data_IF_167496550421
#
_entry.id   IF_167496550421
#
_cell.length_a   1.000
_cell.length_b   1.000
_cell.length_c   1.000
_cell.angle_alpha   90.00
_cell.angle_beta   90.00
_cell.angle_gamma   90.00
#
_symmetry.space_group_name_H-M   'P 1'
#
loop_
_entity.id
_entity.type
_entity.pdbx_description
1 polymer ?
#
# COMPACT_ATOMS: atom_id res chain seq x y z
N UNK A 1 -26.98 -2.30 -6.38
CA UNK A 1 -28.18 -1.60 -6.44
C UNK A 1 -28.23 -1.25 -4.90
N UNK A 2 -27.80 0.71 -4.65
CA UNK A 2 -27.86 1.40 -3.09
C UNK A 2 -29.43 1.95 -3.27
N UNK A 3 -30.63 1.28 -3.25
CA UNK A 3 -32.10 2.11 -3.00
C UNK A 3 -31.41 3.12 -1.81
N UNK A 4 -31.32 4.28 -1.79
CA UNK A 4 -31.21 5.49 -0.64
C UNK A 4 -32.41 5.50 -0.13
N UNK A 5 -32.93 4.85 1.31
CA UNK A 5 -33.69 5.47 2.33
C UNK A 5 -33.81 6.77 1.68
N UNK A 6 -34.84 7.56 2.05
CA UNK A 6 -34.81 8.94 1.34
C UNK A 6 -34.99 9.76 3.41
N UNK A 7 -33.69 9.65 3.44
CA UNK A 7 -33.26 10.47 4.64
C UNK A 7 -32.16 10.99 5.36
N UNK A 8 -30.97 9.87 3.65
CA UNK A 8 -29.67 10.22 4.39
C UNK A 8 -28.94 11.34 3.62
N UNK A 9 -28.68 12.25 4.48
CA UNK A 9 -27.33 13.51 3.90
C UNK A 9 -26.27 12.70 3.74
N UNK A 10 -25.61 12.60 2.61
CA UNK A 10 -24.34 12.05 1.83
C UNK A 10 -23.64 11.68 2.93
N UNK A 11 -23.20 10.60 3.79
CA UNK A 11 -22.07 10.40 4.25
C UNK A 11 -20.75 10.58 3.89
N UNK A 12 -20.59 10.91 2.66
CA UNK A 12 -19.34 10.50 2.06
C UNK A 12 -18.41 11.79 2.03
N UNK A 13 -17.49 11.70 2.47
CA UNK A 13 -16.06 12.36 2.78
C UNK A 13 -15.93 13.37 1.54
N UNK A 14 -15.55 14.30 1.10
CA UNK A 14 -15.75 15.61 0.13
C UNK A 14 -14.73 15.21 -0.79
N UNK A 15 -14.75 14.91 -2.12
CA UNK A 15 -13.62 14.21 -3.17
C UNK A 15 -12.56 15.32 -3.10
N UNK A 16 -12.81 16.72 -2.70
CA UNK A 16 -11.60 18.04 -2.58
C UNK A 16 -10.63 17.35 -1.23
N UNK A 17 -10.91 16.27 -0.44
CA UNK A 17 -10.08 15.74 0.35
C UNK A 17 -9.72 14.84 0.21
N UNK A 18 -9.79 13.95 -0.46
CA UNK A 18 -9.54 12.68 -1.37
C UNK A 18 -8.84 12.78 -2.27
N UNK A 19 -9.14 13.50 -3.24
CA UNK A 19 -8.27 13.76 -4.73
C UNK A 19 -6.68 13.90 -4.59
N UNK A 20 -6.63 15.14 -3.75
CA UNK A 20 -5.01 15.26 -3.74
C UNK A 20 -4.32 14.38 -3.61
N UNK A 21 -4.51 13.46 -2.32
CA UNK A 21 -3.57 11.92 -2.42
C UNK A 21 -3.64 11.29 -3.65
N UNK A 22 -4.63 11.11 -4.26
CA UNK A 22 -4.90 10.33 -5.36
C UNK A 22 -3.47 10.93 -6.64
N UNK A 23 -3.08 11.94 -6.80
CA UNK A 23 -3.05 12.63 -7.76
C UNK A 23 -1.57 12.73 -7.56
N UNK A 24 -1.30 13.32 -6.08
CA UNK A 24 0.46 12.91 -5.10
C UNK A 24 1.13 11.51 -5.33
N UNK A 25 -0.12 10.36 -5.02
CA UNK A 25 0.57 9.09 -5.43
C UNK A 25 0.62 8.90 -6.73
N UNK A 26 -0.17 9.14 -7.67
CA UNK A 26 0.16 8.73 -9.10
C UNK A 26 1.39 9.68 -9.45
N UNK A 27 1.68 10.59 -9.22
CA UNK A 27 3.32 11.51 -9.50
C UNK A 27 4.20 10.77 -9.06
N UNK A 28 4.39 10.05 -7.36
CA UNK A 28 4.95 9.43 -6.67
C UNK A 28 5.19 8.18 -7.39
N UNK A 29 4.49 7.80 -8.02
CA UNK A 29 4.55 6.17 -8.60
C UNK A 29 5.25 6.47 -9.94
N UNK A 30 5.17 7.53 -10.99
CA UNK A 30 6.06 8.00 -12.08
C UNK A 30 7.16 8.76 -12.07
N UNK A 31 7.68 9.03 -10.54
CA UNK A 31 8.50 9.70 -10.13
C UNK A 31 9.62 8.38 -9.63
N UNK A 32 8.59 7.38 -9.02
CA UNK A 32 9.53 6.10 -8.75
C UNK A 32 9.88 5.19 -10.00
N UNK A 33 9.08 5.52 -10.72
CA UNK A 33 9.85 4.33 -12.46
C UNK A 33 10.50 4.98 -13.04
N UNK A 34 10.97 6.15 -13.07
CA UNK A 34 11.56 7.35 -14.36
C UNK A 34 12.88 7.26 -13.00
N UNK A 35 13.17 7.39 -11.65
CA UNK A 35 13.87 6.97 -10.73
C UNK A 35 14.83 5.43 -11.15
N UNK A 36 14.12 4.76 -11.06
CA UNK A 36 14.14 3.18 -11.81
C UNK A 36 15.00 3.11 -12.39
N UNK A 37 14.46 3.66 -13.80
CA UNK A 37 15.14 3.61 -14.84
C UNK A 37 16.51 4.24 -15.04
N UNK A 38 16.94 5.63 -14.43
CA UNK A 38 17.80 6.40 -14.23
C UNK A 38 18.88 5.50 -13.50
N UNK A 39 18.43 5.28 -12.72
CA UNK A 39 19.41 4.41 -11.51
C UNK A 39 19.06 2.65 -11.35
N UNK A 40 19.34 1.86 -12.23
CA UNK A 40 18.87 0.58 -12.42
C UNK A 40 19.82 -0.10 -11.60
N UNK A 41 21.12 0.11 -12.20
CA UNK A 41 22.25 -0.47 -11.67
C UNK A 41 22.64 -0.39 -10.11
N UNK A 42 22.30 0.69 -9.87
CA UNK A 42 22.82 1.28 -8.57
C UNK A 42 22.05 0.63 -7.36
N UNK A 43 20.53 0.60 -7.45
CA UNK A 43 19.26 0.11 -6.95
C UNK A 43 19.81 -0.96 -6.45
N UNK A 44 20.88 -1.83 -8.02
CA UNK A 44 20.82 -3.35 -7.49
C UNK A 44 22.16 -3.97 -6.61
N UNK A 45 22.47 -3.05 -5.94
CA UNK A 45 23.97 -2.96 -5.58
C UNK A 45 24.13 -3.52 -4.48
N UNK A 46 22.80 -2.46 -3.19
CA UNK A 46 23.03 -3.17 -1.91
C UNK A 46 21.73 -2.60 -1.61
N UNK A 47 20.84 -2.94 -0.72
CA UNK A 47 19.22 -2.83 0.29
C UNK A 47 20.13 -1.18 0.98
N UNK A 48 20.80 -0.83 1.40
CA UNK A 48 21.38 0.08 2.03
C UNK A 48 21.87 1.41 0.88
N UNK A 49 21.86 0.92 -0.39
CA UNK A 49 22.51 2.20 -1.33
C UNK A 49 21.73 4.03 -0.91
N UNK A 50 22.07 4.78 -0.94
CA UNK A 50 21.09 5.82 -1.10
C UNK A 50 20.15 6.15 -2.09
N UNK A 51 20.10 5.43 -3.33
CA UNK A 51 19.18 5.50 -3.99
C UNK A 51 17.91 4.46 -4.00
N UNK A 52 18.55 2.99 -3.43
CA UNK A 52 17.74 2.12 -3.05
C UNK A 52 16.83 2.65 -1.62
N UNK A 53 17.24 3.37 -0.51
CA UNK A 53 16.68 4.17 0.77
C UNK A 53 15.41 5.16 -0.27
N UNK A 54 16.21 6.01 -1.20
CA UNK A 54 15.49 7.12 -1.56
C UNK A 54 14.11 6.23 -2.61
N UNK A 55 14.31 5.63 -3.74
CA UNK A 55 12.94 4.59 -4.31
C UNK A 55 12.06 4.00 -3.56
N UNK A 56 12.70 3.07 -2.33
CA UNK A 56 12.09 2.51 -1.46
C UNK A 56 11.05 3.86 -0.37
N UNK A 57 11.55 4.92 -0.24
CA UNK A 57 10.52 5.78 0.65
C UNK A 57 9.77 6.37 -0.29
N UNK A 58 9.84 6.62 -1.67
CA UNK A 58 8.84 7.12 -2.75
C UNK A 58 7.65 5.96 -2.58
N UNK A 59 8.28 4.79 -2.87
CA UNK A 59 7.04 3.93 -3.06
C UNK A 59 6.28 3.64 -1.91
N UNK A 60 7.01 3.60 -0.59
CA UNK A 60 6.19 3.33 0.61
C UNK A 60 5.18 3.78 0.91
N UNK A 61 6.10 5.64 1.37
CA UNK A 61 4.92 6.36 1.41
C UNK A 61 4.49 7.37 0.72
N UNK A 62 4.99 7.34 -1.01
CA UNK A 62 4.66 8.78 -1.26
C UNK A 62 3.32 7.69 -2.42
N UNK A 63 3.76 6.45 -2.69
CA UNK A 63 2.97 5.61 -3.52
C UNK A 63 2.22 4.93 -2.47
N UNK A 64 2.70 4.09 -2.38
CA UNK A 64 1.64 2.97 -0.93
C UNK A 64 0.89 3.81 -0.33
N UNK A 65 1.61 4.38 1.03
CA UNK A 65 0.74 5.43 2.18
C UNK A 65 -0.11 6.42 1.65
N UNK A 66 0.15 7.23 0.20
CA UNK A 66 -0.99 8.36 0.52
C UNK A 66 -2.00 8.19 -0.49
N UNK A 67 -1.99 7.17 -1.53
CA UNK A 67 -3.08 6.57 -2.00
C UNK A 67 -4.26 5.57 -0.80
N UNK A 68 -3.21 5.10 0.21
CA UNK A 68 -4.09 4.60 1.23
C UNK A 68 -4.83 5.57 1.94
N UNK A 69 -4.07 6.83 2.28
CA UNK A 69 -4.74 7.51 3.33
C UNK A 69 -6.15 8.34 2.52
N UNK A 70 -5.72 8.79 0.82
CA UNK A 70 -6.62 9.40 0.28
C UNK A 70 -7.88 8.18 0.47
N UNK A 71 -7.58 7.09 -0.12
CA UNK A 71 -8.64 5.88 0.04
C UNK A 71 -9.42 5.72 1.13
N UNK A 72 -8.67 5.44 2.24
CA UNK A 72 -9.37 5.66 3.89
C UNK A 72 -9.98 6.64 4.35
N UNK A 73 -9.78 7.44 3.94
CA UNK A 73 -10.61 8.86 4.36
C UNK A 73 -12.22 9.06 3.66
N UNK A 74 -12.14 7.87 2.78
CA UNK A 74 -13.18 8.05 1.91
C UNK A 74 -14.06 6.91 2.05
N UNK A 75 -13.45 5.34 2.48
CA UNK A 75 -14.06 4.19 2.41
C UNK A 75 -14.37 3.89 4.18
N UNK A 76 -13.57 4.37 4.87
CA UNK A 76 -13.74 4.40 6.94
C UNK A 76 -15.20 4.93 6.99
N UNK A 77 -15.38 6.06 6.92
CA UNK A 77 -17.13 6.61 7.31
C UNK A 77 -18.01 5.67 6.23
N UNK A 78 -17.67 4.85 5.03
CA UNK A 78 -18.67 3.96 4.40
C UNK A 78 -18.70 2.73 5.74
N UNK A 79 -17.57 2.51 6.10
CA UNK A 79 -17.58 0.73 6.92
C UNK A 79 -17.99 0.90 8.41
N UNK A 80 -17.61 2.15 9.01
CA UNK A 80 -18.38 2.63 9.92
C UNK A 80 -19.61 3.23 9.88
N UNK A 81 -20.41 3.64 8.67
CA UNK A 81 -21.69 3.72 8.70
C UNK A 81 -22.10 5.12 9.24
N UNK A 82 -21.06 6.57 9.14
CA UNK A 82 -20.79 7.22 10.05
C UNK A 82 -19.76 8.64 8.89
N UNK A 83 -19.43 9.41 9.82
CA UNK A 83 -18.51 10.81 8.85
C UNK A 83 -17.29 10.82 9.28
N UNK A 84 -16.93 11.29 8.32
CA UNK A 84 -14.92 11.46 9.00
C UNK A 84 -15.37 12.78 9.68
N UNK A 85 -14.86 12.58 11.05
CA UNK A 85 -14.56 13.52 12.01
C UNK A 85 -14.08 15.37 11.38
N UNK A 86 -13.13 14.94 10.85
CA UNK A 86 -12.40 16.23 10.31
C UNK A 86 -11.87 16.58 8.72
N UNK A 87 -12.22 17.47 8.01
CA UNK A 87 -11.93 17.35 6.93
C UNK A 87 -10.46 18.31 7.12
N UNK A 88 -10.63 19.30 8.13
CA UNK A 88 -9.03 19.70 8.11
C UNK A 88 -7.97 18.91 8.71
N UNK A 89 -8.05 18.17 9.96
CA UNK A 89 -7.12 17.13 9.92
C UNK A 89 -6.70 15.86 8.68
N UNK A 90 -7.77 15.83 7.53
CA UNK A 90 -7.32 15.35 6.42
C UNK A 90 -6.38 16.23 5.91
N UNK A 91 -6.26 17.72 5.67
CA UNK A 91 -5.78 18.20 4.65
C UNK A 91 -4.11 18.45 5.82
N UNK A 92 -4.62 18.43 6.98
CA UNK A 92 -3.53 18.90 7.55
C UNK A 92 -2.50 17.61 7.11
N UNK A 93 -3.04 16.15 6.86
CA UNK A 93 -2.51 15.02 7.17
C UNK A 93 -1.41 15.22 5.66
N UNK A 94 -2.26 15.78 4.46
CA UNK A 94 -1.98 15.58 3.05
C UNK A 94 -0.69 17.01 2.97
N UNK A 95 -0.78 17.71 3.46
CA UNK A 95 0.45 18.97 3.49
C UNK A 95 1.63 18.43 3.80
N UNK A 96 1.02 17.92 5.29
CA UNK A 96 2.49 17.41 5.77
C UNK A 96 3.08 16.24 5.30
N UNK A 97 2.41 15.73 4.88
CA UNK A 97 3.09 14.24 3.97
C UNK A 97 3.33 14.84 3.20
N UNK A 98 2.94 15.55 2.27
CA UNK A 98 3.17 16.29 0.52
C UNK A 98 4.88 17.25 0.64
N UNK A 99 5.21 17.95 1.69
CA UNK A 99 5.85 18.34 2.14
C UNK A 99 7.68 16.81 2.95
N UNK A 100 6.93 17.08 4.07
CA UNK A 100 7.61 15.55 4.54
C UNK A 100 8.37 15.04 3.67
N UNK A 101 7.62 13.83 2.81
CA UNK A 101 8.60 12.74 1.94
C UNK A 101 9.07 13.46 1.09
N UNK A 102 9.17 14.58 0.11
CA UNK A 102 10.24 14.61 -0.71
C UNK A 102 11.35 15.49 0.25
N UNK A 103 11.20 15.83 1.23
CA UNK A 103 12.26 15.97 2.32
C UNK A 103 13.61 15.06 2.34
N UNK A 104 12.43 14.26 3.08
CA UNK A 104 13.01 12.92 4.05
C UNK A 104 13.41 11.85 2.57
N UNK A 105 12.81 11.78 1.41
CA UNK A 105 13.41 11.38 -0.07
C UNK A 105 14.80 12.05 -0.33
N UNK A 106 15.38 13.42 -0.46
CA UNK A 106 16.45 14.07 -0.75
C UNK A 106 16.95 13.65 0.29
N UNK A 107 16.94 13.81 1.49
CA UNK A 107 17.92 13.35 2.55
C UNK A 107 18.47 11.64 2.46
N UNK A 108 17.57 10.85 2.00
CA UNK A 108 17.66 9.78 1.22
C UNK A 108 18.85 9.75 0.25
N UNK A 109 18.30 10.47 -1.02
CA UNK A 109 18.83 10.87 -2.10
C UNK A 109 20.29 11.26 -1.96
N UNK A 110 20.56 12.26 -0.95
CA UNK A 110 21.82 12.44 -1.54
C UNK A 110 22.99 12.17 -0.32
N UNK A 111 22.20 11.19 0.50
CA UNK A 111 22.44 10.35 1.73
C UNK A 111 23.05 11.51 2.68
N UNK A 112 22.29 12.26 3.15
CA UNK A 112 22.21 13.41 4.15
C UNK A 112 21.67 13.12 5.34
N UNK A 113 21.51 12.60 6.23
CA UNK A 113 20.98 12.00 7.44
C UNK A 113 20.99 13.17 8.46
N UNK A 114 21.24 14.57 7.94
CA UNK A 114 20.88 15.80 9.00
C UNK A 114 19.28 16.24 8.32
N UNK A 115 19.93 17.47 8.46
CA UNK A 115 18.30 18.08 8.81
C UNK A 115 17.32 18.27 7.95
N UNK A 116 17.56 17.52 6.69
CA UNK A 116 16.36 17.30 5.33
C UNK A 116 15.26 16.01 5.57
N UNK A 117 16.36 15.06 5.93
CA UNK A 117 16.01 13.55 6.38
C UNK A 117 15.29 13.73 7.90
N UNK A 118 15.82 14.48 8.42
CA UNK A 118 15.38 14.69 10.40
C UNK A 118 13.63 15.58 9.85
N UNK A 119 14.24 16.75 9.44
CA UNK A 119 12.93 17.83 9.20
C UNK A 119 11.61 16.71 8.32
N UNK A 120 12.01 15.89 7.22
CA UNK A 120 11.42 15.24 6.23
C UNK A 120 10.26 13.99 7.15
N UNK A 121 11.34 13.12 7.91
CA UNK A 121 10.32 12.50 8.99
C UNK A 121 9.92 12.63 10.35
N UNK A 122 9.63 13.88 10.78
CA UNK A 122 9.37 14.82 11.44
C UNK A 122 7.70 14.87 11.15
N UNK A 123 8.34 15.61 9.86
CA UNK A 123 6.70 16.10 8.99
C UNK A 123 5.61 14.54 8.66
N UNK A 124 6.49 14.11 8.23
CA UNK A 124 5.88 12.66 7.91
C UNK A 124 5.05 11.56 9.26
N UNK A 125 5.64 11.82 10.41
CA UNK A 125 5.32 11.79 11.70
C UNK A 125 3.70 12.57 12.24
N UNK A 126 4.55 13.74 11.78
CA UNK A 126 2.99 14.79 12.17
C UNK A 126 2.01 14.55 11.06
N UNK A 127 2.42 13.78 9.79
CA UNK A 127 1.41 13.96 9.12
C UNK A 127 0.21 12.34 9.74
N UNK A 128 1.14 11.49 10.03
CA UNK A 128 0.63 10.49 10.58
C UNK A 128 -0.48 10.65 11.35
N UNK A 129 -0.15 11.14 12.75
CA UNK A 129 -0.68 11.81 13.72
C UNK A 129 -1.89 12.37 13.75
N UNK A 130 -1.84 13.39 12.88
CA UNK A 130 -2.94 13.92 11.97
C UNK A 130 -4.23 12.97 11.40
N UNK A 131 -3.62 12.00 10.79
CA UNK A 131 -4.36 10.77 10.29
C UNK A 131 -5.13 10.34 10.83
N UNK A 132 -4.14 9.48 12.22
CA UNK A 132 -4.64 8.62 13.28
C UNK A 132 -5.45 9.22 14.23
N UNK A 133 -5.39 10.31 14.18
CA UNK A 133 -6.71 11.12 15.20
C UNK A 133 -7.73 11.20 14.43
N UNK A 134 -7.96 11.51 13.39
CA UNK A 134 -8.97 11.85 11.96
C UNK A 134 -9.81 10.42 12.39
N UNK A 135 -9.01 9.27 11.75
CA UNK A 135 -9.78 8.01 11.78
C UNK A 135 -10.20 7.62 13.14
N UNK A 136 -9.27 7.20 14.42
CA UNK A 136 -9.34 7.28 15.54
C UNK A 136 -11.11 7.98 16.08
N UNK A 137 -11.31 9.15 15.92
CA UNK A 137 -11.61 10.08 16.42
C UNK A 137 -13.41 9.86 15.32
N UNK A 138 -13.35 9.04 14.14
CA UNK A 138 -14.55 8.75 13.53
C UNK A 138 -15.08 7.70 14.23
N UNK A 139 -13.65 6.22 14.21
CA UNK A 139 -14.67 5.11 14.96
C UNK A 139 -14.93 5.40 15.99
N UNK A 140 -14.35 5.77 17.22
CA UNK A 140 -14.93 6.28 18.36
C UNK A 140 -16.42 6.71 18.30
N UNK A 141 -16.87 7.28 17.38
CA UNK A 141 -18.20 7.90 17.13
C UNK A 141 -19.26 6.79 16.35
N UNK A 142 -18.81 5.92 15.94
CA UNK A 142 -19.26 5.13 15.05
C UNK A 142 -20.35 3.82 16.27
N UNK A 143 -21.47 3.57 15.62
CA UNK A 143 -22.24 2.57 16.40
C UNK A 143 -22.28 1.22 16.38
N UNK A 144 -21.18 0.83 15.30
CA UNK A 144 -21.24 -0.37 15.04
C UNK A 144 -19.57 -1.03 14.84
N UNK A 145 -19.18 -2.18 15.61
CA UNK A 145 -17.94 -2.70 15.61
C UNK A 145 -17.95 -3.83 14.64
N UNK A 146 -16.67 -3.06 13.90
CA UNK A 146 -16.98 -3.73 12.78
C UNK A 146 -15.13 -4.29 13.07
N UNK A 147 -14.89 -5.85 12.55
CA UNK A 147 -13.98 -6.15 11.91
C UNK A 147 -12.53 -5.61 11.32
N UNK A 148 -13.01 -5.10 10.32
CA UNK A 148 -12.46 -4.13 9.67
C UNK A 148 -11.96 -2.84 9.85
N UNK A 149 -12.90 -1.97 10.84
CA UNK A 149 -12.14 -1.02 11.21
C UNK A 149 -10.86 -1.14 12.04
N UNK A 150 -10.92 -2.22 13.02
CA UNK A 150 -9.81 -2.83 13.92
C UNK A 150 -8.69 -3.37 12.82
N UNK A 151 -8.96 -3.87 12.03
CA UNK A 151 -7.24 -4.09 11.14
C UNK A 151 -7.07 -2.39 10.97
N UNK A 152 -7.93 -1.51 10.06
CA UNK A 152 -7.60 -0.48 9.82
C UNK A 152 -7.19 0.62 10.92
N UNK A 153 -7.60 0.38 12.40
CA UNK A 153 -6.65 1.17 13.57
C UNK A 153 -5.37 0.77 13.73
N UNK A 154 -5.22 -0.83 13.82
CA UNK A 154 -3.97 -1.72 14.18
C UNK A 154 -3.12 -1.17 13.25
N UNK A 155 -3.51 -1.00 12.07
CA UNK A 155 -2.00 -1.26 11.30
C UNK A 155 -1.88 0.55 11.06
N UNK A 156 -2.61 1.67 11.12
CA UNK A 156 -2.22 3.28 11.50
C UNK A 156 -1.35 3.18 13.03
N UNK A 157 -1.57 2.26 13.99
CA UNK A 157 -0.67 2.15 14.96
C UNK A 157 0.36 1.87 14.88
N UNK A 158 0.54 0.91 14.13
CA UNK A 158 1.68 -0.08 13.68
C UNK A 158 2.62 1.34 12.35
N UNK A 159 1.93 1.61 11.65
CA UNK A 159 2.35 2.74 10.85
C UNK A 159 3.41 4.08 11.32
N UNK A 160 2.66 4.38 12.64
CA UNK A 160 3.10 5.53 13.58
C UNK A 160 4.18 4.71 14.41
N UNK A 161 4.49 3.68 14.74
CA UNK A 161 5.54 2.85 15.29
C UNK A 161 6.50 3.01 14.35
N UNK A 162 6.31 2.32 13.13
CA UNK A 162 7.25 2.14 11.99
C UNK A 162 7.49 3.59 11.82
N UNK A 163 7.45 4.62 11.38
CA UNK A 163 7.86 5.75 11.41
C UNK A 163 9.04 6.28 12.66
N UNK A 164 8.10 6.18 13.83
CA UNK A 164 8.77 6.65 14.88
C UNK A 164 10.06 5.43 14.73
N UNK A 165 10.15 4.26 14.88
CA UNK A 165 11.58 3.35 14.34
C UNK A 165 12.11 4.43 13.56
N UNK A 166 12.27 4.45 12.47
CA UNK A 166 12.57 4.87 11.14
C UNK A 166 13.62 6.11 11.70
N UNK A 167 12.47 7.38 11.97
CA UNK A 167 12.82 8.19 12.38
C UNK A 167 14.37 8.47 13.55
N UNK A 168 14.42 7.34 14.74
CA UNK A 168 15.12 7.00 15.30
C UNK A 168 16.12 6.47 14.86
N UNK A 169 16.38 5.90 13.94
CA UNK A 169 17.32 5.91 13.02
C UNK A 169 17.97 6.53 12.35
N UNK A 170 17.31 7.65 11.53
CA UNK A 170 17.52 9.21 11.23
C UNK A 170 18.79 9.60 12.14
N UNK A 171 17.96 9.52 13.48
CA UNK A 171 18.46 10.48 14.67
C UNK A 171 20.33 9.22 15.19
N UNK A 172 19.93 8.38 15.11
CA UNK A 172 21.20 7.68 15.58
C UNK A 172 22.64 7.55 14.60
N UNK A 173 22.34 7.84 13.31
CA UNK A 173 23.31 7.85 12.38
C UNK A 173 24.05 9.46 12.83
N UNK A 174 23.34 10.27 13.11
CA UNK A 174 23.98 10.99 13.80
C UNK A 174 24.91 11.29 15.18
N UNK A 175 23.93 10.94 16.65
CA UNK A 175 23.80 10.60 17.49
C UNK A 175 24.42 9.77 18.40
N UNK A 176 24.58 8.28 17.81
CA UNK A 176 24.97 6.98 17.65
C UNK A 176 24.45 6.72 19.32
N UNK A 177 23.13 7.03 19.61
CA UNK A 177 22.81 6.22 20.97
C UNK A 177 22.43 4.99 21.04
N UNK A 178 21.86 4.46 19.92
CA UNK A 178 21.62 3.25 20.04
C UNK A 178 23.01 1.81 20.19
N UNK A 179 22.79 0.76 20.85
CA UNK A 179 23.60 -0.16 21.06
C UNK A 179 24.60 -0.33 19.38
N UNK A 180 23.95 -0.45 18.11
CA UNK A 180 24.06 -0.97 17.61
C UNK A 180 23.94 0.03 16.01
N UNK A 181 24.52 -0.05 14.98
CA UNK A 181 24.13 1.00 13.97
C UNK A 181 22.73 0.43 13.14
N UNK A 182 22.33 1.98 12.76
CA UNK A 182 21.14 1.70 12.00
C UNK A 182 20.99 0.80 11.17
N UNK A 183 21.93 0.32 10.57
CA UNK A 183 21.52 -0.62 9.11
C UNK A 183 21.23 -1.97 9.93
N UNK A 184 21.72 -2.24 11.37
CA UNK A 184 21.17 -3.54 11.82
C UNK A 184 19.64 -3.45 12.46
N UNK A 185 18.90 -2.37 12.40
CA UNK A 185 17.88 -2.27 12.97
C UNK A 185 17.19 -2.02 11.93
N UNK A 186 17.49 -1.96 10.31
CA UNK A 186 16.35 -1.43 9.34
C UNK A 186 15.56 -3.03 8.69
N UNK A 187 15.83 -4.11 9.63
CA UNK A 187 14.83 -5.35 8.90
C UNK A 187 13.69 -5.51 10.18
N UNK A 188 13.75 -4.51 11.41
CA UNK A 188 12.88 -4.65 12.43
C UNK A 188 12.05 -3.03 11.66
N UNK A 189 12.45 -2.06 11.26
CA UNK A 189 11.80 -0.72 10.88
C UNK A 189 11.11 -1.30 9.69
N UNK A 190 11.50 -2.22 8.59
CA UNK A 190 10.96 -2.94 7.60
C UNK A 190 9.78 -3.39 7.69
N UNK A 191 9.92 -4.69 8.42
CA UNK A 191 8.77 -5.92 8.47
C UNK A 191 8.33 -5.30 9.50
N UNK A 192 8.22 -4.57 10.49
CA UNK A 192 7.08 -3.18 11.09
C UNK A 192 6.28 -3.13 10.43
N UNK A 193 6.87 -2.11 9.21
CA UNK A 193 5.98 -1.53 7.94
C UNK A 193 5.38 -2.35 7.07
N UNK A 194 5.94 -3.52 6.80
CA UNK A 194 5.16 -4.78 5.77
C UNK A 194 4.53 -4.95 6.11
N UNK A 195 4.27 -5.58 7.25
CA UNK A 195 2.92 -6.62 8.17
C UNK A 195 2.55 -5.78 8.88
N UNK A 196 2.59 -4.80 9.66
CA UNK A 196 2.04 -4.28 10.62
C UNK A 196 1.32 -3.07 9.54
N UNK A 197 1.46 -2.36 8.88
CA UNK A 197 0.84 -1.47 7.98
C UNK A 197 0.52 -1.58 6.81
N UNK A 198 1.14 -2.08 5.72
CA UNK A 198 0.57 -2.68 4.44
C UNK A 198 -0.36 -3.82 4.79
N UNK A 199 -0.03 -5.14 5.35
CA UNK A 199 -0.44 -6.22 4.92
C UNK A 199 -1.62 -6.26 6.00
N UNK A 200 -1.74 -5.42 6.97
CA UNK A 200 -3.38 -5.54 7.89
C UNK A 200 -3.97 -4.69 7.75
N UNK A 201 -3.33 -3.47 6.44
CA UNK A 201 -4.43 -2.60 6.21
C UNK A 201 -5.14 -3.18 5.27
N UNK A 202 -4.53 -3.98 3.93
CA UNK A 202 -4.55 -4.38 2.84
C UNK A 202 -5.70 -5.31 2.98
N UNK A 203 -5.21 -6.03 4.32
CA UNK A 203 -6.20 -7.24 4.60
C UNK A 203 -7.69 -7.21 5.09
N UNK A 204 -7.00 -5.99 5.66
CA UNK A 204 -8.66 -4.83 6.39
C UNK A 204 -9.52 -5.11 5.25
N UNK A 205 -9.33 -4.08 4.72
CA UNK A 205 -10.44 -3.20 3.63
C UNK A 205 -10.46 -4.00 2.47
N UNK A 206 -9.24 -5.19 2.23
CA UNK A 206 -9.88 -6.45 1.10
C UNK A 206 -10.89 -6.94 1.45
N UNK A 207 -10.86 -7.48 2.56
CA UNK A 207 -11.91 -8.21 3.14
C UNK A 207 -13.39 -7.88 3.28
N UNK A 208 -13.40 -6.53 3.26
CA UNK A 208 -15.00 -5.98 2.77
C UNK A 208 -15.13 -5.70 1.16
N UNK A 209 -13.58 -4.60 0.91
CA UNK A 209 -14.04 -4.25 -1.09
C UNK A 209 -14.17 -5.67 -1.22
N UNK A 210 -13.53 -6.63 -1.76
CA UNK A 210 -13.31 -8.18 -2.36
C UNK A 210 -14.78 -8.67 -2.82
N UNK A 211 -15.60 -9.07 -1.41
CA UNK A 211 -16.33 -9.68 -1.83
C UNK A 211 -17.56 -8.66 -2.23
N UNK A 212 -17.54 -7.42 -1.85
CA UNK A 212 -18.04 -6.08 -2.00
C UNK A 212 -18.39 -6.31 -3.71
N UNK A 213 -17.37 -6.34 -4.12
CA UNK A 213 -16.87 -6.43 -6.17
C UNK A 213 -16.99 -7.43 -6.49
N UNK A 214 -17.03 -8.80 -5.99
CA UNK A 214 -17.79 -10.23 -6.66
C UNK A 214 -19.12 -10.03 -6.18
N UNK A 215 -19.73 -8.90 -5.82
CA UNK A 215 -21.21 -9.60 -5.85
C UNK A 215 -21.55 -10.53 -4.57
N UNK A 216 -20.70 -11.04 -3.88
CA UNK A 216 -20.24 -12.06 -3.01
C UNK A 216 -21.35 -11.88 -1.68
N UNK A 217 -22.14 -12.75 -1.12
CA UNK A 217 -23.17 -13.17 0.30
C UNK A 217 -22.19 -13.71 1.51
N UNK A 218 -20.60 -14.15 1.09
CA UNK A 218 -19.82 -15.13 1.69
C UNK A 218 -19.07 -13.53 3.04
N UNK A 219 -19.11 -13.80 3.83
CA UNK A 219 -18.64 -13.52 5.28
C UNK A 219 -18.52 -14.53 6.39
N UNK A 220 -16.73 -14.00 7.17
CA UNK A 220 -16.85 -15.10 8.03
C UNK A 220 -15.82 -14.16 8.65
N UNK A 221 -17.14 -13.58 9.54
CA UNK A 221 -15.89 -12.77 10.64
C UNK A 221 -14.83 -13.55 11.67
N UNK A 222 -15.51 -14.88 12.20
CA UNK A 222 -13.94 -15.57 13.33
C UNK A 222 -12.88 -15.66 12.46
N UNK A 223 -13.36 -16.08 10.88
CA UNK A 223 -11.82 -16.43 10.54
C UNK A 223 -10.96 -15.08 10.00
N UNK A 224 -11.88 -14.11 9.75
CA UNK A 224 -10.91 -12.78 9.79
C UNK A 224 -10.19 -12.17 11.35
N UNK A 225 -10.46 -12.76 12.60
CA UNK A 225 -10.22 -12.78 13.87
C UNK A 225 -8.99 -13.68 13.63
N UNK A 226 -9.16 -14.88 13.23
CA UNK A 226 -7.82 -15.42 13.30
C UNK A 226 -6.79 -15.21 12.40
N UNK A 227 -7.07 -14.04 11.24
CA UNK A 227 -5.87 -13.52 10.31
C UNK A 227 -5.42 -12.44 11.10
N UNK A 228 -6.29 -11.94 12.01
CA UNK A 228 -5.48 -10.55 12.53
C UNK A 228 -4.82 -10.98 14.24
N UNK A 229 -5.44 -12.10 14.59
CA UNK A 229 -4.30 -12.74 15.69
C UNK A 229 -2.84 -13.26 15.02
N UNK A 230 -2.98 -13.99 14.07
CA UNK A 230 -1.60 -14.83 13.51
C UNK A 230 -0.84 -13.51 12.73
N UNK A 231 -1.61 -12.16 12.56
CA UNK A 231 -0.21 -11.62 11.53
C UNK A 231 0.20 -10.50 13.04
N UNK A 232 -0.55 -9.91 13.91
CA UNK A 232 -0.47 -9.27 14.72
C UNK A 232 0.92 -10.22 16.13
N UNK A 233 0.58 -11.26 16.26
CA UNK A 233 1.29 -12.06 16.61
C UNK A 233 2.50 -12.42 16.10
N UNK A 234 2.32 -13.14 14.82
CA UNK A 234 3.47 -13.07 14.04
C UNK A 234 4.52 -11.67 14.25
N UNK A 235 4.04 -10.34 14.27
CA UNK A 235 4.46 -9.55 14.34
C UNK A 235 5.53 -9.12 15.46
N UNK A 236 4.87 -9.78 16.97
CA UNK A 236 5.26 -9.29 18.37
C UNK A 236 6.25 -10.47 18.36
N UNK A 237 5.90 -11.74 18.02
CA UNK A 237 6.91 -12.31 17.95
C UNK A 237 8.32 -12.53 17.22
N UNK A 238 8.44 -11.61 16.06
CA UNK A 238 9.25 -11.26 15.30
C UNK A 238 10.56 -10.40 15.75
N UNK A 239 9.19 -9.37 16.97
CA UNK A 239 10.18 -8.26 17.38
C UNK A 239 10.58 -8.83 18.67
N UNK A 240 10.31 -9.79 19.60
CA UNK A 240 10.62 -10.51 20.51
C UNK A 240 11.82 -11.21 19.83
N UNK A 241 12.22 -11.66 18.52
CA UNK A 241 12.99 -13.03 18.50
C UNK A 241 14.33 -12.13 17.64
N UNK A 242 14.14 -10.78 17.60
CA UNK A 242 14.99 -9.55 17.01
C UNK A 242 15.79 -9.03 18.00
N UNK A 243 14.62 -8.36 18.67
CA UNK A 243 14.97 -7.27 19.55
C UNK A 243 16.66 -8.81 20.92
N UNK A 244 16.45 -10.16 20.92
CA UNK A 244 16.93 -10.82 21.84
C UNK A 244 17.71 -11.39 20.87
N UNK A 245 18.06 -10.68 19.95
CA UNK A 245 19.16 -11.33 18.94
C UNK A 245 19.15 -12.67 18.50
N UNK A 246 18.10 -13.47 18.80
CA UNK A 246 18.29 -15.04 18.27
C UNK A 246 19.22 -15.53 16.71
N UNK A 247 19.32 -16.61 16.80
CA UNK A 247 19.61 -17.61 15.79
C UNK A 247 18.77 -17.47 14.67
N UNK A 248 19.12 -17.63 13.15
CA UNK A 248 18.62 -17.34 12.10
C UNK A 248 17.23 -18.27 12.10
N UNK A 249 17.44 -19.45 12.44
CA UNK A 249 16.19 -20.16 13.03
C UNK A 249 14.73 -20.36 13.67
N UNK A 250 15.16 -19.26 14.65
CA UNK A 250 14.37 -18.81 15.45
C UNK A 250 13.42 -17.78 14.13
N UNK A 251 13.61 -17.25 13.55
CA UNK A 251 12.71 -16.62 12.63
C UNK A 251 12.13 -17.29 11.72
N UNK A 252 12.11 -18.61 12.03
CA UNK A 252 10.89 -18.93 11.36
C UNK A 252 9.66 -19.18 11.61
N UNK A 253 9.20 -18.89 13.16
CA UNK A 253 8.10 -19.02 13.88
C UNK A 253 7.24 -17.64 13.71
N UNK A 254 7.78 -16.60 13.55
CA UNK A 254 7.03 -15.23 13.09
C UNK A 254 6.62 -15.31 11.75
N UNK A 255 7.70 -16.14 11.29
CA UNK A 255 7.14 -16.47 9.02
C UNK A 255 6.15 -17.33 9.00
N UNK A 256 5.95 -18.35 10.20
CA UNK A 256 5.20 -19.29 9.53
C UNK A 256 3.84 -18.72 9.65
N UNK A 257 3.95 -18.11 10.98
CA UNK A 257 2.63 -17.21 11.95
C UNK A 257 1.82 -16.38 10.63
N UNK A 258 2.84 -15.43 10.29
CA UNK A 258 2.15 -14.23 9.15
C UNK A 258 2.14 -15.23 7.74
N UNK A 259 2.49 -16.43 7.29
CA UNK A 259 1.77 -17.14 6.11
C UNK A 259 0.92 -17.68 6.63
N UNK A 260 0.59 -18.17 7.75
CA UNK A 260 -0.46 -18.68 8.29
C UNK A 260 -2.13 -17.75 8.00
N UNK A 261 -1.61 -16.69 8.32
CA UNK A 261 -2.58 -15.59 8.15
C UNK A 261 -2.85 -15.55 7.02
N UNK A 262 -2.00 -15.27 5.56
CA UNK A 262 -2.28 -15.04 4.63
C UNK A 262 -2.72 -15.81 3.62
N UNK A 263 -2.56 -17.36 4.02
CA UNK A 263 -3.35 -18.83 3.87
C UNK A 263 -5.24 -18.17 3.93
N UNK A 264 -4.94 -18.22 5.47
CA UNK A 264 -6.20 -17.50 5.70
C UNK A 264 -6.84 -16.74 4.87
N UNK A 265 -6.82 -15.60 4.68
CA UNK A 265 -7.15 -14.61 3.85
C UNK A 265 -7.20 -14.97 2.23
N UNK A 266 -6.40 -15.65 1.78
CA UNK A 266 -6.51 -15.81 0.58
C UNK A 266 -7.45 -17.54 0.29
N UNK A 267 -7.75 -17.91 1.30
CA UNK A 267 -8.81 -18.79 1.47
C UNK A 267 -9.90 -18.27 1.58
N UNK A 268 -10.00 -17.05 2.69
CA UNK A 268 -11.25 -16.31 2.15
C UNK A 268 -11.73 -15.47 1.47
N UNK A 269 -11.11 -14.92 0.21
CA UNK A 269 -10.82 -14.50 -0.80
C UNK A 269 -11.81 -15.42 -1.38
N UNK A 270 -10.83 -16.52 -2.22
CA UNK A 270 -10.92 -18.08 -2.46
C UNK A 270 -12.60 -18.22 -2.62
N UNK A 271 -12.67 -18.30 -0.94
CA UNK A 271 -14.57 -18.31 -1.17
C UNK A 271 -15.25 -17.67 -1.06
N UNK A 272 -14.67 -16.03 -1.25
CA UNK A 272 -15.70 -15.23 -1.39
C UNK A 272 -16.16 -14.61 -3.55
N UNK A 273 -14.77 -15.16 -3.81
CA UNK A 273 -14.93 -15.69 -5.44
C UNK A 273 -15.46 -16.67 -5.48
N UNK A 274 -15.72 -17.64 -5.17
CA UNK A 274 -16.75 -19.19 -5.21
C UNK A 274 -17.99 -18.60 -5.39
N UNK A 275 -18.44 -18.02 -4.42
CA UNK A 275 -19.78 -17.84 -3.88
C UNK A 275 -20.25 -16.23 -4.61
N UNK A 276 -19.45 -16.10 -5.34
CA UNK A 276 -19.96 -14.34 -6.25
C UNK A 276 -21.38 -14.58 -6.95
N UNK A 277 -22.02 -13.95 -7.23
CA UNK A 277 -23.28 -13.97 -7.96
C UNK A 277 -23.50 -13.53 -9.21
N UNK A 278 -22.30 -12.68 -9.46
CA UNK A 278 -21.40 -12.05 -10.94
C UNK A 278 -20.84 -13.01 -11.46
N UNK A 279 -21.12 -13.58 -12.51
CA UNK A 279 -20.42 -14.70 -13.53
C UNK A 279 -18.42 -14.12 -14.09
N UNK A 280 -19.13 -12.93 -14.24
CA UNK A 280 -18.05 -12.28 -14.92
C UNK A 280 -17.40 -10.84 -14.03
N UNK A 281 -16.36 -11.26 -13.87
CA UNK A 281 -15.42 -10.63 -12.83
C UNK A 281 -14.43 -9.54 -13.81
N UNK A 282 -14.98 -8.04 -13.49
CA UNK A 282 -14.46 -6.76 -13.94
C UNK A 282 -12.97 -6.99 -13.74
N UNK A 283 -11.95 -6.41 -14.97
CA UNK A 283 -10.11 -6.38 -15.43
C UNK A 283 -10.03 -6.01 -13.80
N UNK A 284 -10.68 -4.81 -13.21
CA UNK A 284 -9.66 -4.18 -11.85
C UNK A 284 -9.28 -5.35 -10.43
N UNK A 285 -10.52 -5.97 -10.64
CA UNK A 285 -11.19 -6.87 -9.52
C UNK A 285 -9.96 -8.36 -9.61
N UNK A 286 -9.81 -8.72 -10.90
CA UNK A 286 -8.85 -9.55 -11.57
C UNK A 286 -7.30 -9.47 -11.05
N UNK A 287 -6.94 -7.69 -11.62
CA UNK A 287 -5.69 -7.48 -10.45
C UNK A 287 -5.59 -7.27 -9.34
N UNK A 288 -7.00 -6.93 -8.10
CA UNK A 288 -6.65 -6.99 -6.79
C UNK A 288 -6.69 -8.61 -6.65
N UNK A 289 -7.59 -9.83 -7.44
CA UNK A 289 -7.30 -10.75 -6.71
C UNK A 289 -5.51 -11.20 -6.82
N UNK A 290 -5.39 -11.08 -8.20
CA UNK A 290 -3.80 -11.14 -8.86
C UNK A 290 -2.52 -10.71 -7.41
N UNK A 291 -2.89 -9.37 -7.06
CA UNK A 291 -2.36 -9.42 -5.61
C UNK A 291 -2.39 -10.18 -4.27
N UNK A 292 -3.71 -10.66 -4.36
CA UNK A 292 -3.62 -11.38 -3.21
C UNK A 292 -3.08 -12.72 -3.55
N UNK A 293 -2.90 -13.03 -4.42
CA UNK A 293 -2.00 -14.70 -5.19
C UNK A 293 -0.60 -14.07 -5.32
N UNK A 294 -0.03 -12.54 -5.04
CA UNK A 294 1.15 -11.96 -5.20
C UNK A 294 1.79 -12.24 -3.54
N UNK A 295 0.75 -12.47 -2.74
CA UNK A 295 1.35 -11.91 -1.20
C UNK A 295 1.95 -13.12 -0.78
N UNK A 296 1.95 -14.55 -1.38
CA UNK A 296 2.79 -15.52 -1.30
C UNK A 296 4.73 -15.49 -1.82
N UNK A 297 4.68 -14.97 -2.71
CA UNK A 297 6.32 -13.86 -3.39
C UNK A 297 6.76 -13.68 -1.96
N UNK A 298 6.63 -12.48 -1.17
CA UNK A 298 7.76 -12.07 -0.23
C UNK A 298 7.98 -13.26 0.64
N UNK A 299 6.91 -14.16 1.22
CA UNK A 299 6.91 -15.02 2.10
C UNK A 299 7.77 -15.99 1.58
N UNK A 300 7.83 -16.79 0.10
CA UNK A 300 8.91 -17.54 -0.25
C UNK A 300 10.15 -16.84 -0.14
N UNK A 301 10.30 -15.71 -0.55
CA UNK A 301 11.74 -14.61 -0.86
C UNK A 301 12.35 -14.66 0.51
N UNK A 302 11.37 -14.36 2.05
CA UNK A 302 11.80 -14.40 2.94
C UNK A 302 12.52 -15.52 3.76
N UNK A 303 11.88 -16.68 3.17
CA UNK A 303 12.13 -18.58 3.88
C UNK A 303 13.35 -18.79 3.01
N UNK A 304 13.59 -18.08 2.10
CA UNK A 304 14.64 -18.72 1.38
C UNK A 304 15.88 -17.57 1.89
N UNK A 305 15.92 -16.34 2.10
CA UNK A 305 16.35 -15.67 2.71
C UNK A 305 16.66 -16.13 4.29
N UNK A 306 15.96 -16.19 5.05
CA UNK A 306 16.25 -17.17 6.15
C UNK A 306 17.36 -18.58 6.12
N UNK A 307 16.80 -19.30 5.72
CA UNK A 307 17.38 -20.65 4.79
C UNK A 307 18.70 -20.61 4.55
N UNK A 308 19.16 -19.66 3.97
CA UNK A 308 20.25 -18.89 3.30
C UNK A 308 21.37 -18.33 4.47
N UNK A 309 21.02 -17.22 5.16
CA UNK A 309 21.24 -16.99 6.55
C UNK A 309 21.66 -18.21 7.46
N UNK A 310 20.82 -19.29 7.97
CA UNK A 310 20.97 -20.50 8.87
C UNK A 310 22.22 -21.49 7.94
N UNK A 311 22.53 -21.57 6.58
CA UNK A 311 23.19 -22.19 5.91
C UNK A 311 24.60 -22.13 5.37
N UNK A 312 24.69 -20.28 5.40
CA UNK A 312 25.93 -19.81 5.09
C UNK A 312 26.79 -18.68 5.65
N UNK A 313 25.47 -18.09 7.09
CA UNK A 313 26.49 -17.05 8.02
C UNK A 313 26.35 -15.74 7.25
N UNK A 314 25.26 -15.88 5.58
CA UNK A 314 25.71 -14.88 4.87
C UNK A 314 24.02 -13.85 4.24
N UNK A 315 24.21 -12.76 4.31
CA UNK A 315 23.70 -11.88 3.32
C UNK A 315 23.67 -12.20 2.28
N UNK A 316 22.71 -12.33 1.13
CA UNK A 316 22.21 -12.55 -0.23
C UNK A 316 21.62 -11.36 -0.49
N UNK A 317 22.50 -10.64 -0.74
CA UNK A 317 21.67 -9.24 -1.01
C UNK A 317 20.71 -9.01 -3.10
N UNK A 318 20.90 -9.89 -3.40
CA UNK A 318 20.22 -10.26 -4.51
C UNK A 318 19.13 -10.13 -4.08
N UNK A 319 18.65 -11.59 -3.25
CA UNK A 319 17.34 -11.59 -2.48
C UNK A 319 16.46 -11.03 -1.78
N UNK A 320 17.75 -9.91 -1.03
CA UNK A 320 17.23 -8.83 -0.04
C UNK A 320 16.31 -7.98 -1.00
N UNK A 321 17.28 -7.59 -2.56
CA UNK A 321 16.78 -6.55 -3.03
C UNK A 321 15.25 -6.94 -4.33
N UNK A 322 15.64 -8.60 -4.35
CA UNK A 322 14.44 -8.98 -5.06
C UNK A 322 12.96 -9.11 -4.09
N UNK A 323 13.05 -9.10 -3.02
CA UNK A 323 12.66 -9.16 -1.95
C UNK A 323 11.62 -8.12 -2.04
N UNK A 324 12.55 -6.72 -1.27
CA UNK A 324 11.47 -5.68 -1.50
C UNK A 324 11.09 -4.96 -2.63
N UNK A 325 11.62 -5.95 -3.98
CA UNK A 325 10.64 -5.10 -4.97
C UNK A 325 9.67 -5.90 -5.24
N UNK A 326 9.46 -7.36 -5.02
CA UNK A 326 8.45 -8.10 -5.09
C UNK A 326 7.55 -7.28 -4.38
N UNK A 327 7.35 -7.08 -3.18
CA UNK A 327 6.94 -6.41 -2.00
C UNK A 327 6.28 -5.07 -2.97
N UNK A 328 6.77 -4.12 -3.07
CA UNK A 328 6.49 -2.55 -3.54
C UNK A 328 5.91 -2.55 -4.79
N UNK A 329 6.83 -2.95 -6.03
CA UNK A 329 6.82 -3.00 -7.49
C UNK A 329 6.28 -4.06 -7.63
N UNK A 330 5.51 -5.26 -7.10
CA UNK A 330 4.60 -6.41 -7.50
C UNK A 330 3.65 -6.38 -6.50
N UNK A 331 3.23 -7.26 -5.08
CA UNK A 331 2.17 -7.50 -4.64
C UNK A 331 1.22 -5.83 -4.26
N UNK A 332 2.34 -4.73 -3.65
CA UNK A 332 1.57 -3.73 -3.09
C UNK A 332 0.87 -2.59 -4.43
N UNK A 333 2.20 -2.83 -5.39
CA UNK A 333 1.22 -1.78 -6.61
C UNK A 333 0.28 -2.42 -7.68
N UNK A 334 0.14 -3.99 -7.39
CA UNK A 334 -1.31 -4.62 -8.06
C UNK A 334 -2.33 -4.47 -7.52
N UNK A 335 -2.74 -4.48 -5.92
CA UNK A 335 -3.61 -3.76 -5.25
C UNK A 335 -3.59 -2.76 -5.89
N UNK A 336 -3.03 -1.74 -5.04
CA UNK A 336 -3.20 -0.17 -5.88
C UNK A 336 -4.07 0.24 -7.38
N UNK A 337 -3.08 -0.37 -8.42
CA UNK A 337 -3.71 -0.55 -9.90
C UNK A 337 -4.76 -0.91 -9.95
N UNK A 338 -5.78 -2.23 -9.24
CA UNK A 338 -6.70 -2.71 -9.38
C UNK A 338 -7.49 -1.91 -9.00
N UNK A 339 -7.32 -1.47 -7.13
CA UNK A 339 -8.44 -0.91 -6.66
C UNK A 339 -8.54 0.71 -7.03
N UNK A 340 -7.36 1.49 -7.05
CA UNK A 340 -7.99 2.68 -8.25
C UNK A 340 -9.05 2.90 -8.81
N UNK A 341 -8.81 1.82 -9.99
CA UNK A 341 -9.74 2.31 -11.16
C UNK A 341 -11.41 1.22 -10.93
N UNK A 342 -11.40 0.40 -9.34
CA UNK A 342 -12.67 0.65 -8.88
C UNK A 342 -13.44 1.59 -7.64
N UNK A 343 -12.55 2.00 -6.94
CA UNK A 343 -12.64 3.44 -6.44
C UNK A 343 -12.77 4.90 -6.75
N UNK A 344 -11.98 5.32 -8.00
CA UNK A 344 -12.23 6.42 -7.78
C UNK A 344 -13.73 6.77 -8.66
N UNK A 345 -13.64 5.83 -9.99
CA UNK A 345 -14.64 6.20 -10.71
C UNK A 345 -15.93 6.60 -10.15
N UNK A 346 -16.42 6.14 -8.85
CA UNK A 346 -16.90 6.58 -7.87
C UNK A 346 -16.97 7.56 -7.04
N UNK A 347 -15.91 7.85 -6.76
CA UNK A 347 -15.30 9.38 -6.24
C UNK A 347 -15.70 10.39 -7.59
N UNK A 348 -15.16 10.10 -8.86
CA UNK A 348 -15.44 11.00 -9.36
C UNK A 348 -17.03 11.43 -10.04
N UNK A 349 -17.68 10.23 -10.05
CA UNK A 349 -19.16 10.06 -10.71
C UNK A 349 -19.98 11.15 -9.62
N UNK A 350 -19.95 10.36 -8.68
CA UNK A 350 -20.15 11.46 -7.61
C UNK A 350 -19.64 13.08 -7.53
N UNK A 351 -18.53 13.50 -7.73
CA UNK A 351 -18.04 14.75 -8.34
C UNK A 351 -19.31 15.62 -9.12
N UNK A 352 -19.34 14.78 -9.97
CA UNK A 352 -19.61 15.47 -11.43
C UNK A 352 -21.16 14.58 -11.70
N UNK A 353 -21.45 14.13 -11.53
CA UNK A 353 -23.01 13.70 -11.73
C UNK A 353 -24.12 13.20 -10.62
N UNK A 354 -24.05 12.94 -9.63
CA UNK A 354 -24.83 12.73 -8.01
C UNK A 354 -26.06 14.05 -8.25
N UNK A 355 -25.83 15.16 -8.44
CA UNK A 355 -26.64 16.26 -8.68
C UNK A 355 -27.66 16.12 -10.16
N UNK A 356 -27.30 15.22 -10.54
CA UNK A 356 -28.28 15.03 -12.04
C UNK A 356 -28.81 13.47 -11.73
N UNK A 357 -28.69 12.54 -10.62
CA UNK A 357 -28.88 11.18 -11.00
C UNK A 357 -30.45 11.52 -10.55
N UNK A 358 -30.99 10.54 -11.42
CA UNK A 358 -32.71 10.51 -11.30
C UNK A 358 -33.35 11.64 -12.01
N UNK A 359 -32.62 12.54 -12.85
CA UNK A 359 -33.24 13.60 -13.53
C UNK A 359 -32.46 13.50 -14.56
N UNK A 360 -31.55 13.02 -15.00
CA UNK A 360 -31.43 12.81 -16.54
C UNK A 360 -30.61 11.86 -16.49
N UNK A 361 -30.19 10.98 -17.91
CA UNK A 361 -29.13 9.46 -18.01
C UNK A 361 -28.33 9.89 -17.85
N UNK A 362 -27.09 9.65 -16.88
CA UNK A 362 -25.79 9.22 -16.14
C UNK A 362 -24.90 8.39 -17.12
N UNK A 363 -23.68 8.34 -17.00
CA UNK A 363 -22.80 7.52 -17.49
C UNK A 363 -22.51 6.49 -16.46
N UNK A 364 -22.40 4.82 -16.36
CA UNK A 364 -21.91 4.61 -15.30
C UNK A 364 -20.83 4.65 -14.62
N UNK A 365 -20.24 4.74 -13.13
CA UNK A 365 -18.99 4.52 -12.99
C UNK A 365 -17.74 4.28 -13.75
N UNK A 366 -17.77 3.01 -14.01
CA UNK A 366 -17.28 1.93 -15.00
C UNK A 366 -16.84 2.18 -16.23
N UNK A 367 -17.52 3.60 -16.97
CA UNK A 367 -17.46 3.78 -18.14
C UNK A 367 -16.51 5.38 -17.86
N UNK A 368 -16.05 5.95 -16.67
CA UNK A 368 -15.61 7.30 -17.13
C UNK A 368 -14.07 6.96 -16.93
N UNK A 369 -13.46 5.55 -17.09
CA UNK A 369 -11.57 5.38 -17.24
C UNK A 369 -11.62 4.53 -18.38
N UNK A 370 -10.76 4.74 -19.19
CA UNK A 370 -10.59 3.94 -20.12
C UNK A 370 -9.99 2.26 -20.05
N UNK A 371 -10.79 1.51 -20.39
CA UNK A 371 -10.43 0.41 -20.08
C UNK A 371 -9.04 -0.07 -20.85
N UNK A 372 -8.92 -0.02 -22.21
CA UNK A 372 -8.15 -0.27 -22.94
C UNK A 372 -6.53 -0.04 -22.96
N UNK A 373 -6.63 1.23 -22.40
CA UNK A 373 -5.24 2.18 -21.39
C UNK A 373 -5.10 1.08 -19.92
N UNK A 374 -6.39 0.53 -19.34
CA UNK A 374 -6.12 -0.35 -18.14
C UNK A 374 -5.59 -1.55 -18.67
N UNK A 375 -6.00 -1.97 -19.72
CA UNK A 375 -5.77 -3.42 -20.20
C UNK A 375 -4.06 -3.41 -20.23
N UNK A 376 -3.19 -2.27 -21.31
CA UNK A 376 -2.23 -2.21 -21.47
C UNK A 376 -1.30 -1.94 -20.60
N UNK A 377 -1.66 -1.22 -19.56
CA UNK A 377 -1.23 -0.62 -18.04
C UNK A 377 -0.97 -2.12 -17.25
N UNK A 378 -2.08 -3.19 -17.10
CA UNK A 378 -1.77 -4.49 -16.84
C UNK A 378 -0.36 -5.48 -17.08
N UNK A 379 -0.62 -4.93 -18.40
CA UNK A 379 0.42 -6.14 -19.57
C UNK A 379 1.57 -5.78 -19.09
N UNK A 380 1.99 -4.35 -19.06
CA UNK A 380 3.23 -3.63 -19.18
C UNK A 380 3.70 -3.42 -17.76
N UNK A 381 2.95 -3.76 -16.32
CA UNK A 381 3.06 -4.46 -15.46
C UNK A 381 3.61 -5.35 -15.79
N UNK A 382 2.52 -6.44 -15.56
CA UNK A 382 2.78 -7.87 -15.47
C UNK A 382 4.38 -8.34 -16.15
N UNK A 383 4.63 -7.71 -17.04
CA UNK A 383 5.69 -8.14 -18.38
C UNK A 383 6.82 -7.33 -17.66
N UNK A 384 7.04 -6.18 -17.13
CA UNK A 384 8.19 -5.12 -16.57
C UNK A 384 9.01 -5.57 -15.17
N UNK A 385 7.60 -6.24 -14.09
CA UNK A 385 7.81 -6.98 -12.78
C UNK A 385 8.58 -8.14 -13.01
N UNK A 386 7.69 -8.81 -13.68
CA UNK A 386 8.70 -10.65 -13.90
C UNK A 386 9.95 -10.40 -14.56
N UNK A 387 10.00 -9.50 -15.28
CA UNK A 387 11.40 -9.70 -16.23
C UNK A 387 12.64 -8.61 -15.13
N UNK A 388 11.88 -7.75 -14.31
CA UNK A 388 12.99 -7.11 -13.45
C UNK A 388 13.30 -8.03 -12.31
N UNK A 389 12.64 -9.33 -11.75
CA UNK A 389 12.71 -9.77 -10.97
C UNK A 389 13.85 -10.93 -11.37
N UNK A 390 13.62 -11.67 -12.36
CA UNK A 390 14.29 -12.25 -13.29
C UNK A 390 15.71 -12.27 -13.45
N UNK A 391 15.51 -11.04 -14.12
CA UNK A 391 16.88 -10.14 -14.56
C UNK A 391 17.78 -9.96 -13.21
N UNK A 392 17.30 -9.61 -12.07
CA UNK A 392 18.07 -9.63 -10.44
C UNK A 392 18.70 -10.92 -10.23
N UNK A 393 17.70 -11.76 -10.38
CA UNK A 393 18.18 -13.15 -9.54
C UNK A 393 19.23 -13.63 -10.43
N UNK A 394 18.56 -14.11 -11.80
CA UNK A 394 19.68 -14.27 -13.17
C UNK A 394 20.44 -13.84 -13.27
N UNK A 395 20.99 -12.75 -12.66
CA UNK A 395 22.19 -11.51 -12.81
C UNK A 395 22.30 -10.84 -14.62
N UNK A 396 21.01 -11.25 -14.97
CA UNK A 396 20.82 -10.53 -16.76
C UNK A 396 20.70 -8.95 -16.78
N UNK A 397 22.11 -8.42 -16.21
CA UNK A 397 22.15 -6.97 -16.36
C UNK A 397 21.47 -6.14 -17.62
N UNK A 398 21.64 -6.86 -18.49
CA UNK A 398 20.88 -6.35 -19.86
C UNK A 398 19.45 -5.82 -20.11
N UNK A 399 18.72 -6.76 -19.10
CA UNK A 399 17.55 -6.87 -19.00
C UNK A 399 16.76 -5.70 -18.27
N UNK A 400 17.83 -5.58 -17.19
CA UNK A 400 17.51 -4.63 -16.07
C UNK A 400 16.53 -3.36 -16.50
N UNK A 401 17.43 -2.83 -17.24
CA UNK A 401 16.78 -1.08 -18.20
C UNK A 401 15.39 -1.37 -19.17
N UNK A 402 15.19 -2.31 -20.32
CA UNK A 402 14.29 -2.47 -20.24
C UNK A 402 12.80 -3.09 -19.00
N UNK A 403 13.29 -4.06 -18.24
CA UNK A 403 11.87 -4.22 -17.18
C UNK A 403 11.66 -2.84 -16.54
N UNK A 404 12.64 -2.00 -16.29
CA UNK A 404 12.39 -1.05 -15.30
C UNK A 404 11.57 -0.03 -16.59
N UNK A 405 11.77 0.32 -18.13
CA UNK A 405 11.10 0.52 -19.05
C UNK A 405 9.66 0.44 -19.36
N UNK A 406 9.51 -0.78 -18.95
CA UNK A 406 7.77 -1.35 -19.11
C UNK A 406 6.82 -1.06 -17.46
N UNK A 407 7.97 -1.02 -16.49
CA UNK A 407 7.41 -0.08 -15.55
C UNK A 407 6.84 1.45 -15.74
N UNK A 408 7.94 2.04 -16.34
CA UNK A 408 7.73 3.25 -16.34
C UNK A 408 6.16 3.19 -17.02
N UNK A 409 6.12 2.80 -18.67
CA UNK A 409 5.12 2.94 -18.98
C UNK A 409 4.40 2.65 -18.63
N UNK A 410 4.14 1.26 -17.53
CA UNK A 410 2.83 1.54 -16.77
C UNK A 410 2.59 2.61 -15.88
N UNK A 411 3.45 3.30 -15.19
CA UNK A 411 2.75 4.39 -14.70
C UNK A 411 2.66 5.74 -15.42
N UNK A 412 3.17 5.85 -16.52
CA UNK A 412 2.93 6.66 -17.46
C UNK A 412 0.98 6.49 -17.82
N UNK A 413 0.76 5.20 -18.31
CA UNK A 413 -0.43 4.98 -18.73
C UNK A 413 -1.31 5.05 -17.07
N UNK A 414 -0.72 4.75 -15.71
CA UNK A 414 -2.00 4.43 -15.28
C UNK A 414 -2.03 6.45 -14.58
N UNK A 415 -1.28 7.16 -14.88
CA UNK A 415 -1.49 8.79 -14.70
C UNK A 415 -2.14 8.95 -16.04
N UNK A 416 -1.79 8.81 -16.92
CA UNK A 416 -3.31 9.47 -17.92
C UNK A 416 -4.33 8.87 -17.17
N UNK A 417 -4.34 7.76 -16.95
CA UNK A 417 -6.19 7.25 -17.05
C UNK A 417 -6.53 7.76 -15.77
N UNK A 418 -5.65 8.37 -14.67
CA UNK A 418 -6.36 8.98 -13.19
C UNK A 418 -6.30 10.46 -13.48
N UNK A 419 -5.83 10.98 -14.10
CA UNK A 419 -5.78 12.37 -14.66
C UNK A 419 -6.75 12.48 -15.55
N UNK A 420 -7.20 11.82 -16.70
CA UNK A 420 -8.56 11.99 -17.11
C UNK A 420 -9.43 11.31 -16.29
N UNK A 421 -9.90 10.93 -15.56
CA UNK A 421 -11.07 10.51 -14.77
C UNK A 421 -10.99 11.86 -14.03
N UNK A 422 -10.04 12.26 -12.96
CA UNK A 422 -9.49 13.36 -12.43
C UNK A 422 -10.24 14.50 -13.08
N UNK A 423 -9.85 15.16 -14.20
CA UNK A 423 -10.54 16.12 -14.88
C UNK A 423 -11.47 15.95 -15.73
N UNK A 424 -12.58 14.86 -15.58
CA UNK A 424 -13.61 14.71 -16.28
C UNK A 424 -14.77 15.84 -15.71
N UNK A 425 -15.20 15.96 -16.98
CA UNK A 425 -16.40 17.15 -17.27
C UNK A 425 -17.32 16.50 -17.63
N UNK A 426 -18.88 16.97 -17.16
CA UNK A 426 -19.89 16.45 -17.58
C UNK A 426 -20.43 16.37 -19.14
N UNK A 427 -20.29 15.46 -20.12
CA UNK A 427 -21.04 15.83 -21.22
C UNK A 427 -22.41 16.35 -21.27
N UNK A 428 -22.54 17.52 -21.99
CA UNK A 428 -23.60 18.05 -22.22
C UNK A 428 -24.25 16.78 -23.07
N UNK A 429 -25.09 15.90 -22.59
CA UNK A 429 -26.07 15.08 -23.90
C UNK A 429 -27.35 15.81 -24.07
#
# INVERSE_FOLDING_TARGET
MFQGSNNGISTTTSYKVVLPFYIYAALAFLIATVFLVLNTYDITKHYFHPYTLAITHIMTLGWGTMIILGASHQLVPVFIEGRLFSNKLAYASFILAAVGIPLLVYGFYSFNMGWPARCGGELVIAAIISYLSNIMTSMVKSKTEIVHAVFVFTACLWLLITASVGLLLIYNFQYHFLPDDSIDYLPLHANIGIAGWFLLLIIGVGSRLIPMFLISKYNNVKLLWWVYGFINGGLIVFIFVFLHKNNAQFYLAPLLLIALGIFLFGRFCYRAYKERIRKKVDEQVKMSLLSVVMMILPIIFLFFIILLLMLTASENIRLIISYGFVLFFGWITAIILGMTFKTLPFIVWNKVYHHLAGKQKTPNPKDLFNASVFKWMSLSFIAGFTLFVCAVLLRISFMLKPAAALLLITAFLYNWNVLKLIFHKPALL
#
